data_IF_228611609152
#
_entry.id   IF_228611609152
#
_cell.length_a   1.000
_cell.length_b   1.000
_cell.length_c   1.000
_cell.angle_alpha   90.00
_cell.angle_beta   90.00
_cell.angle_gamma   90.00
#
_symmetry.space_group_name_H-M   'P 1'
#
loop_
_entity.id
_entity.type
_entity.pdbx_description
1 polymer ?
#
# COMPACT_ATOMS: atom_id res chain seq x y z
N UNK A 1 -12.20 -16.00 3.13
CA UNK A 1 -12.79 -15.00 4.12
C UNK A 1 -12.13 -15.01 5.39
N UNK A 2 -12.37 -13.86 6.34
CA UNK A 2 -12.18 -13.69 7.56
C UNK A 2 -10.59 -13.96 7.60
N UNK A 3 -9.44 -13.86 6.81
CA UNK A 3 -7.90 -13.69 7.07
C UNK A 3 -7.70 -12.65 6.91
N UNK A 4 -6.28 -12.02 7.64
CA UNK A 4 -5.81 -10.86 7.22
C UNK A 4 -4.41 -11.18 6.43
N UNK A 5 -4.16 -10.74 5.15
CA UNK A 5 -3.09 -11.24 4.89
C UNK A 5 -2.01 -9.93 4.65
N UNK A 6 -1.46 -9.73 5.67
CA UNK A 6 -0.28 -9.02 5.57
C UNK A 6 1.16 -9.58 4.63
N UNK A 7 1.45 -8.09 3.65
CA UNK A 7 2.49 -8.23 3.26
C UNK A 7 3.52 -6.89 3.11
N UNK A 8 3.84 -6.77 4.05
CA UNK A 8 4.56 -5.59 4.23
C UNK A 8 5.82 -5.63 3.86
N UNK A 9 5.60 -4.14 3.72
CA UNK A 9 7.04 -3.54 2.50
C UNK A 9 8.30 -3.51 3.19
N UNK A 10 8.52 -2.99 4.94
CA UNK A 10 9.58 -2.94 5.27
C UNK A 10 9.63 -3.38 6.83
N UNK A 11 10.25 -3.21 8.04
CA UNK A 11 10.31 -3.77 9.04
C UNK A 11 9.46 -2.87 10.19
N UNK A 12 8.88 -1.73 9.75
CA UNK A 12 8.17 -1.06 10.67
C UNK A 12 6.55 -1.22 10.32
N UNK A 13 6.34 -1.51 8.94
CA UNK A 13 5.31 -2.29 8.99
C UNK A 13 4.88 -3.50 8.98
N UNK A 14 5.89 -4.31 9.28
CA UNK A 14 5.54 -5.57 9.77
C UNK A 14 5.40 -5.71 11.38
N UNK A 15 6.05 -4.56 12.13
CA UNK A 15 5.93 -4.36 13.54
C UNK A 15 4.16 -3.77 13.49
N UNK A 16 4.09 -2.98 12.99
CA UNK A 16 2.52 -2.30 12.94
C UNK A 16 1.00 -3.81 12.25
N UNK A 17 1.89 -4.41 11.51
CA UNK A 17 1.16 -6.11 11.23
C UNK A 17 0.96 -6.60 12.11
N UNK A 18 1.85 -6.94 13.47
CA UNK A 18 2.05 -7.79 14.31
C UNK A 18 1.10 -7.27 15.29
N UNK A 19 1.36 -5.94 15.51
CA UNK A 19 0.09 -5.38 16.91
C UNK A 19 -1.42 -5.15 15.93
N UNK A 20 -1.51 -5.28 15.02
CA UNK A 20 -2.75 -5.11 14.48
C UNK A 20 -3.16 -6.94 14.57
N UNK A 21 -2.33 -7.96 13.91
CA UNK A 21 -2.84 -9.34 14.14
C UNK A 21 -3.19 -9.79 15.34
N UNK A 22 -2.58 -9.43 16.65
CA UNK A 22 -2.42 -9.79 17.73
C UNK A 22 -3.75 -8.86 18.74
N UNK A 23 -4.53 -8.30 18.23
CA UNK A 23 -5.49 -7.88 18.49
C UNK A 23 -6.70 -7.87 17.47
N UNK A 24 -6.68 -8.53 16.55
CA UNK A 24 -8.03 -9.19 15.67
C UNK A 24 -8.44 -10.63 16.22
N UNK A 25 -9.84 -10.59 15.92
CA UNK A 25 -10.18 -11.84 16.25
C UNK A 25 -10.30 -12.67 15.06
N UNK A 26 -9.65 -12.38 14.38
CA UNK A 26 -9.56 -13.12 13.60
C UNK A 26 -8.33 -13.69 12.37
N UNK A 27 -7.87 -15.05 12.01
CA UNK A 27 -6.21 -15.50 11.98
C UNK A 27 -5.49 -13.92 11.21
N UNK A 28 -4.34 -14.28 11.27
CA UNK A 28 -3.43 -13.47 10.08
C UNK A 28 -2.38 -14.19 9.12
N UNK A 29 -1.94 -13.81 8.17
CA UNK A 29 -0.70 -14.00 7.93
C UNK A 29 -0.07 -13.48 7.49
N UNK A 30 1.49 -13.37 7.28
CA UNK A 30 2.41 -12.99 7.16
C UNK A 30 3.56 -13.15 5.87
N UNK A 31 3.46 -12.24 4.44
CA UNK A 31 4.07 -12.88 3.32
C UNK A 31 5.43 -12.04 3.75
N UNK A 32 6.52 -12.73 3.31
CA UNK A 32 6.71 -12.01 4.16
C UNK A 32 8.45 -12.45 2.62
N UNK A 33 9.31 -11.48 2.64
CA UNK A 33 10.36 -11.43 1.48
C UNK A 33 11.57 -11.91 1.96
N UNK A 34 12.49 -12.70 0.89
CA UNK A 34 13.68 -13.52 1.25
C UNK A 34 14.74 -12.31 1.13
N UNK A 35 14.98 -11.27 -0.09
CA UNK A 35 15.61 -10.31 -0.19
C UNK A 35 15.62 -9.40 1.08
N UNK A 36 16.46 -8.37 0.97
CA UNK A 36 16.91 -6.98 1.29
C UNK A 36 16.00 -6.34 0.69
N UNK A 37 14.45 -5.51 1.43
CA UNK A 37 13.99 -4.55 1.09
C UNK A 37 14.83 -3.21 1.56
N UNK A 38 14.44 -1.81 1.71
CA UNK A 38 14.36 -1.24 1.52
C UNK A 38 13.67 -0.15 2.61
N UNK A 39 13.95 0.17 3.72
CA UNK A 39 13.12 1.12 5.04
C UNK A 39 12.21 2.24 4.30
N UNK A 40 11.06 2.88 4.44
CA UNK A 40 10.11 3.67 3.81
C UNK A 40 10.09 4.91 4.70
N UNK A 41 10.05 6.06 4.28
CA UNK A 41 9.72 7.51 4.90
C UNK A 41 8.50 6.76 5.81
N UNK A 42 8.44 7.58 6.71
CA UNK A 42 7.37 7.54 7.25
C UNK A 42 5.95 8.44 6.54
N UNK A 43 4.72 7.99 6.89
CA UNK A 43 3.33 7.72 6.40
C UNK A 43 2.89 9.20 6.30
N UNK A 44 2.64 9.52 5.22
CA UNK A 44 1.94 10.97 4.95
C UNK A 44 0.39 11.07 5.29
N UNK A 45 -0.28 10.02 4.91
CA UNK A 45 -1.96 10.02 5.29
C UNK A 45 -2.33 8.68 5.38
N UNK A 46 -2.74 8.21 6.69
CA UNK A 46 -3.33 6.94 6.95
C UNK A 46 -1.84 6.17 7.71
N UNK A 47 -2.13 4.92 8.09
CA UNK A 47 -1.46 4.04 8.55
C UNK A 47 -1.75 2.79 8.07
N UNK A 48 -0.76 1.76 8.75
CA UNK A 48 -0.60 0.17 8.61
C UNK A 48 -2.28 -0.47 8.91
N UNK A 49 -2.71 0.30 9.81
CA UNK A 49 -3.64 -0.26 10.68
C UNK A 49 -5.51 -0.12 9.43
N UNK A 50 -5.08 0.93 8.37
CA UNK A 50 -6.09 0.87 7.70
C UNK A 50 -5.72 0.02 6.20
N UNK A 51 -5.09 -0.68 6.44
CA UNK A 51 -4.64 -1.32 4.91
C UNK A 51 -4.07 -1.05 3.98
N UNK A 52 -4.48 0.01 3.91
CA UNK A 52 -3.76 1.20 2.59
C UNK A 52 -3.31 2.46 3.08
N UNK A 53 -2.13 3.15 2.79
CA UNK A 53 -1.87 4.54 3.26
C UNK A 53 -0.96 5.51 2.28
N UNK A 54 -0.87 6.56 2.45
CA UNK A 54 -0.11 7.63 1.31
C UNK A 54 1.48 7.32 2.21
N UNK A 55 2.29 6.89 1.04
CA UNK A 55 3.77 7.10 1.23
C UNK A 55 4.27 8.82 0.96
N UNK A 56 3.85 8.92 -0.23
CA UNK A 56 3.86 10.05 -1.14
C UNK A 56 2.13 10.65 -1.75
N UNK A 57 1.89 11.79 -1.22
CA UNK A 57 0.98 12.31 -2.33
C UNK A 57 1.14 13.62 -2.58
N UNK A 58 0.26 14.12 -4.11
CA UNK A 58 0.99 15.18 -4.85
C UNK A 58 -0.90 15.73 -5.08
N UNK A 59 -0.80 16.86 -5.72
CA UNK A 59 -1.72 18.27 -5.99
C UNK A 59 -2.04 17.49 -6.92
N UNK A 60 -3.32 17.53 -7.33
CA UNK A 60 -3.61 16.95 -8.84
C UNK A 60 -2.99 15.83 -9.20
N UNK A 61 -2.77 14.95 -8.80
CA UNK A 61 -2.27 13.58 -8.89
C UNK A 61 -3.31 12.95 -10.35
N UNK A 62 -2.27 12.84 -11.25
CA UNK A 62 -2.66 12.08 -12.33
C UNK A 62 -2.85 10.74 -12.41
N UNK A 63 -1.50 10.17 -11.73
CA UNK A 63 -1.54 8.61 -11.31
C UNK A 63 -1.19 8.33 -9.81
N UNK A 64 -2.05 7.29 -9.44
CA UNK A 64 -1.72 6.81 -8.00
C UNK A 64 -1.20 5.30 -8.35
N UNK A 65 0.19 5.28 -7.62
CA UNK A 65 0.66 3.90 -7.90
C UNK A 65 0.29 2.98 -6.49
N UNK A 66 0.03 2.16 -6.72
CA UNK A 66 -0.48 1.14 -5.27
C UNK A 66 0.14 -0.41 -5.68
N UNK A 67 0.90 -0.22 -4.24
CA UNK A 67 1.64 -1.37 -4.21
C UNK A 67 1.37 -2.04 -3.15
N UNK A 68 2.20 -3.49 -2.76
CA UNK A 68 2.66 -4.46 -1.43
C UNK A 68 3.87 -4.37 -1.31
N UNK A 69 4.77 -5.13 -0.30
CA UNK A 69 5.71 -5.69 0.12
C UNK A 69 6.65 -5.00 -0.78
N UNK A 70 7.59 -5.88 -1.48
CA UNK A 70 8.98 -5.71 -2.48
C UNK A 70 8.56 -4.61 -3.58
N UNK A 71 6.88 -4.37 -3.90
CA UNK A 71 7.42 -3.51 -4.82
C UNK A 71 7.16 -1.82 -4.57
N UNK A 72 6.77 -1.73 -3.45
CA UNK A 72 6.26 -0.37 -3.08
C UNK A 72 7.47 0.43 -3.37
N UNK A 73 8.95 0.15 -2.86
CA UNK A 73 10.12 1.24 -3.37
C UNK A 73 10.26 1.33 -4.64
N UNK A 74 9.55 0.23 -5.64
CA UNK A 74 9.75 0.47 -7.07
C UNK A 74 8.67 1.33 -7.89
N UNK A 75 7.44 1.17 -6.91
CA UNK A 75 6.40 2.26 -6.90
C UNK A 75 7.17 3.65 -6.65
N UNK A 76 7.99 4.38 -5.21
CA UNK A 76 8.78 5.46 -5.07
C UNK A 76 9.25 5.97 -6.14
N UNK A 77 10.18 5.00 -6.82
CA UNK A 77 10.89 5.57 -7.48
C UNK A 77 10.75 5.63 -9.04
N UNK A 78 9.54 5.13 -9.62
CA UNK A 78 8.70 5.22 -10.46
C UNK A 78 7.51 6.70 -10.34
N UNK A 79 7.36 6.92 -9.17
CA UNK A 79 7.08 8.28 -9.18
C UNK A 79 7.51 9.45 -8.91
N UNK A 80 9.01 8.97 -8.61
CA UNK A 80 9.86 10.05 -8.69
C UNK A 80 10.32 10.50 -10.36
N UNK A 81 10.52 9.24 -10.89
CA UNK A 81 10.66 9.28 -12.19
C UNK A 81 9.45 10.26 -13.18
N UNK A 82 8.26 9.58 -13.26
CA UNK A 82 7.11 10.46 -13.51
C UNK A 82 7.08 12.11 -13.51
N UNK A 83 7.19 12.36 -12.20
CA UNK A 83 7.53 13.71 -11.75
C UNK A 83 8.08 14.46 -12.28
N UNK A 84 9.78 14.02 -12.52
CA UNK A 84 10.59 14.29 -13.53
C UNK A 84 10.30 14.51 -15.09
N UNK A 85 9.13 13.54 -15.01
CA UNK A 85 8.64 14.18 -16.58
C UNK A 85 6.92 14.83 -16.66
N UNK A 86 6.92 15.51 -15.62
CA UNK A 86 5.93 16.28 -15.37
C UNK A 86 4.87 15.79 -15.11
N UNK A 87 4.77 14.79 -14.72
CA UNK A 87 3.33 13.95 -14.04
C UNK A 87 3.33 13.62 -12.51
N UNK A 88 2.00 14.61 -11.84
CA UNK A 88 2.17 14.04 -10.57
C UNK A 88 1.89 13.29 -10.06
N UNK A 89 2.14 12.45 -9.15
CA UNK A 89 2.38 10.84 -8.66
C UNK A 89 1.59 10.69 -6.87
N UNK A 90 0.68 9.94 -6.55
CA UNK A 90 0.80 9.57 -5.34
C UNK A 90 1.18 8.31 -5.30
N UNK A 91 1.57 7.97 -3.97
CA UNK A 91 2.05 6.44 -4.27
C UNK A 91 1.80 5.91 -2.43
N UNK A 92 0.46 4.66 -2.76
CA UNK A 92 0.04 3.84 -1.85
C UNK A 92 0.98 2.75 -1.64
N UNK A 93 1.12 2.26 -0.11
CA UNK A 93 1.44 0.87 0.34
C UNK A 93 0.43 0.43 1.19
N UNK A 94 -0.01 -0.85 0.56
CA UNK A 94 -1.17 -1.76 0.79
C UNK A 94 -0.64 -2.84 1.70
N UNK A 95 -0.25 -2.95 2.80
CA UNK A 95 0.21 -4.01 3.22
C UNK A 95 -1.02 -4.91 3.63
N UNK A 96 -2.20 -4.34 3.31
CA UNK A 96 -3.25 -5.57 3.95
C UNK A 96 -4.56 -5.30 2.86
N UNK A 97 -4.58 -6.21 2.36
CA UNK A 97 -5.86 -5.78 1.26
C UNK A 97 -7.13 -5.83 2.20
N UNK A 98 -7.88 -6.56 2.72
CA UNK A 98 -8.35 -6.61 3.54
C UNK A 98 -8.82 -6.05 4.32
N UNK A 99 -7.53 -5.22 5.54
CA UNK A 99 -8.06 -3.85 6.46
C UNK A 99 -8.63 -2.67 5.06
N UNK A 100 -8.03 -2.92 4.07
CA UNK A 100 -8.17 -1.76 3.10
C UNK A 100 -9.88 -1.82 2.36
N UNK A 101 -10.66 -2.75 2.06
CA UNK A 101 -11.59 -3.04 1.88
C UNK A 101 -13.00 -2.78 3.01
N UNK A 102 -12.26 -2.74 4.12
CA UNK A 102 -13.12 -2.05 5.48
C UNK A 102 -13.22 -0.58 5.61
N UNK A 103 -11.97 0.17 4.68
CA UNK A 103 -12.52 1.55 4.75
C UNK A 103 -13.79 2.14 4.07
N UNK A 104 -13.88 2.91 4.65
CA UNK A 104 -14.47 3.82 3.69
C UNK A 104 -14.42 4.64 2.93
N UNK A 105 -15.79 4.87 2.29
CA UNK A 105 -15.05 5.44 0.75
C UNK A 105 -14.31 6.90 0.38
N UNK A 106 -14.62 7.52 1.22
CA UNK A 106 -13.92 9.05 1.69
C UNK A 106 -12.60 8.92 1.37
N UNK A 107 -11.84 7.81 2.93
CA UNK A 107 -10.80 7.51 2.88
C UNK A 107 -10.14 6.62 1.74
N UNK A 108 -10.79 6.22 0.81
CA UNK A 108 -10.40 5.28 -0.46
C UNK A 108 -10.49 5.83 -0.99
N UNK A 109 -11.53 7.32 -1.61
CA UNK A 109 -11.06 8.15 -2.95
C UNK A 109 -9.82 9.19 -2.34
N UNK A 110 -9.27 9.48 -0.91
CA UNK A 110 -8.65 10.28 -1.12
C UNK A 110 -6.72 9.21 -1.53
N UNK A 111 -6.55 8.15 -1.04
CA UNK A 111 -5.64 7.67 -1.99
C UNK A 111 -5.85 7.19 -2.95
N UNK A 112 -6.84 7.01 -4.00
CA UNK A 112 -6.87 6.58 -4.87
C UNK A 112 -7.58 7.68 -5.77
N UNK A 113 -6.44 8.64 -6.34
CA UNK A 113 -6.69 9.92 -6.99
C UNK A 113 -6.17 9.45 -9.01
N UNK A 114 -6.62 9.88 -9.63
CA UNK A 114 -6.45 9.96 -11.07
C UNK A 114 -6.43 8.36 -11.36
N UNK A 115 -5.41 8.06 -12.52
CA UNK A 115 -5.65 6.62 -12.99
C UNK A 115 -5.08 5.67 -11.84
N UNK A 116 -5.19 4.37 -11.26
CA UNK A 116 -4.40 3.84 -10.78
C UNK A 116 -4.12 3.01 -11.23
N UNK A 117 -2.85 1.95 -10.47
CA UNK A 117 -1.87 1.26 -11.02
C UNK A 117 -1.40 0.11 -10.23
N UNK A 118 -2.22 -0.80 -9.93
CA UNK A 118 -1.54 -1.86 -8.93
C UNK A 118 -0.03 -2.54 -9.37
N UNK A 119 0.38 -2.25 -8.54
CA UNK A 119 2.21 -3.20 -8.55
C UNK A 119 2.17 -3.91 -7.72
N UNK A 120 2.14 -5.58 -8.38
CA UNK A 120 2.41 -6.21 -7.12
C UNK A 120 3.53 -7.63 -8.06
N UNK A 121 4.33 -8.60 -7.39
CA UNK A 121 4.97 -9.45 -7.74
C UNK A 121 3.96 -10.40 -8.03
N UNK A 122 2.99 -11.10 -8.32
CA UNK A 122 1.89 -11.75 -8.14
C UNK A 122 0.82 -11.78 -9.20
N UNK A 123 0.53 -12.76 -9.66
CA UNK A 123 -1.07 -12.58 -10.29
C UNK A 123 -2.06 -12.33 -9.32
N UNK A 124 -2.64 -10.87 -9.49
CA UNK A 124 -3.26 -10.83 -8.52
C UNK A 124 -4.60 -9.60 -8.95
N UNK A 125 -5.38 -10.18 -9.72
CA UNK A 125 -6.27 -9.76 -10.39
C UNK A 125 -7.49 -9.14 -9.43
N UNK A 126 -7.40 -9.63 -8.10
CA UNK A 126 -8.04 -8.75 -6.79
C UNK A 126 -7.96 -7.07 -6.58
N UNK A 127 -7.12 -6.66 -7.48
CA UNK A 127 -6.90 -5.07 -7.54
C UNK A 127 -7.67 -4.50 -8.35
N UNK A 128 -7.51 -5.02 -9.56
CA UNK A 128 -8.84 -4.49 -9.94
C UNK A 128 -10.18 -4.33 -9.38
N UNK A 129 -10.08 -4.29 -7.87
CA UNK A 129 -11.56 -3.55 -6.77
C UNK A 129 -10.74 -2.22 -6.77
N UNK A 130 -9.84 -1.89 -6.57
CA UNK A 130 -9.29 -0.81 -6.45
C UNK A 130 -8.10 0.27 -7.45
N UNK A 131 -8.22 -0.43 -8.63
CA UNK A 131 -7.77 0.10 -10.01
C UNK A 131 -8.41 0.34 -11.18
#
# INVERSE_FOLDING_TARGET
PNFLTFRPADGVENVKAWQIALNADIPSAFVLSRQKLKALNEPIFGDVKNGAYLLKESKDAKFTLLASGSEVWLCLESANELEKQGFACNVVSMPCFELFEKQDKTYQERLLKGEVIGVEAAHSNELYKFC
#
